data_IF_467612893037
#
_entry.id   IF_467612893037
#
_cell.length_a   1.000
_cell.length_b   1.000
_cell.length_c   1.000
_cell.angle_alpha   90.00
_cell.angle_beta   90.00
_cell.angle_gamma   90.00
#
_symmetry.space_group_name_H-M   'P 1'
#
loop_
_entity.id
_entity.type
_entity.pdbx_description
1 polymer ?
#
# COMPACT_ATOMS: atom_id res chain seq x y z
N UNK A 1 -6.26 8.66 3.98
CA UNK A 1 -6.86 6.94 4.17
C UNK A 1 -5.95 6.38 5.61
N UNK A 2 -6.11 5.93 6.59
CA UNK A 2 -5.66 5.00 7.84
C UNK A 2 -5.90 4.19 7.74
N UNK A 3 -4.69 2.92 7.54
CA UNK A 3 -4.90 1.50 7.49
C UNK A 3 -3.94 1.24 9.10
N UNK A 4 -4.32 -0.31 8.97
CA UNK A 4 -3.59 -0.96 10.11
C UNK A 4 -1.98 -0.47 10.15
N UNK A 5 -2.05 -1.43 8.89
CA UNK A 5 -0.33 -1.23 8.24
C UNK A 5 0.33 -0.29 7.32
N UNK A 6 -0.74 0.76 7.17
CA UNK A 6 -0.06 1.68 6.06
C UNK A 6 -0.79 3.19 6.43
N UNK A 7 -0.18 4.23 5.71
CA UNK A 7 -1.35 5.46 5.35
C UNK A 7 -1.04 5.82 4.05
N UNK A 8 -2.29 6.20 3.25
CA UNK A 8 -2.26 6.59 1.50
C UNK A 8 -2.73 7.78 2.12
N UNK A 9 -2.01 8.74 1.01
CA UNK A 9 -2.42 9.91 0.71
C UNK A 9 -2.50 9.65 -0.66
N UNK A 10 -3.39 10.70 -0.88
CA UNK A 10 -4.21 10.81 -2.38
C UNK A 10 -4.57 12.03 -2.73
N UNK A 11 -4.15 12.32 -4.17
CA UNK A 11 -4.92 13.57 -4.73
C UNK A 11 -5.16 13.26 -6.03
N UNK A 12 -5.52 14.33 -6.76
CA UNK A 12 -6.68 14.16 -8.36
C UNK A 12 -5.07 14.24 -8.89
N UNK A 13 -4.98 14.31 -10.24
CA UNK A 13 -4.56 15.01 -11.02
C UNK A 13 -5.15 14.96 -12.57
N UNK A 14 -5.15 15.21 -13.70
CA UNK A 14 -5.12 15.67 -15.01
C UNK A 14 -5.31 14.09 -16.32
N UNK A 15 -3.84 13.87 -15.83
CA UNK A 15 -3.91 12.77 -16.47
C UNK A 15 -4.71 11.22 -15.95
N UNK A 16 -5.18 10.50 -16.94
CA UNK A 16 -5.64 9.71 -16.63
C UNK A 16 -5.04 8.19 -15.76
N UNK A 17 -3.62 8.04 -16.25
CA UNK A 17 -2.52 7.50 -15.61
C UNK A 17 -2.41 7.28 -13.94
N UNK A 18 -3.03 6.29 -13.64
CA UNK A 18 -2.66 6.29 -11.75
C UNK A 18 -1.11 6.34 -12.23
N UNK A 19 -0.08 7.32 -10.87
CA UNK A 19 1.16 7.11 -10.38
C UNK A 19 1.42 6.92 -8.96
N UNK A 20 2.04 5.81 -8.21
CA UNK A 20 2.19 5.47 -7.26
C UNK A 20 3.93 5.76 -6.93
N UNK A 21 3.46 6.22 -5.15
CA UNK A 21 4.66 6.32 -4.69
C UNK A 21 5.02 5.37 -3.12
N UNK A 22 5.76 4.90 -2.84
CA UNK A 22 6.07 4.22 -1.47
C UNK A 22 6.77 4.52 -0.61
N UNK A 23 6.81 5.04 0.92
CA UNK A 23 7.66 5.67 1.07
C UNK A 23 7.79 4.39 2.50
N UNK A 24 9.26 3.62 2.94
CA UNK A 24 9.17 2.52 4.08
C UNK A 24 10.69 2.81 4.60
N UNK A 25 10.18 3.41 6.18
CA UNK A 25 11.26 4.16 7.04
C UNK A 25 12.16 2.11 6.65
N UNK A 26 13.62 3.00 7.14
CA UNK A 26 14.34 1.64 7.82
C UNK A 26 13.97 1.07 8.93
N UNK A 27 13.04 1.68 9.49
CA UNK A 27 12.31 0.71 11.09
C UNK A 27 11.50 -0.35 10.82
N UNK A 28 11.43 -0.18 9.53
CA UNK A 28 9.90 -1.57 8.82
C UNK A 28 10.82 -2.73 9.00
N UNK A 29 12.29 -2.75 8.54
CA UNK A 29 12.90 -3.58 8.10
C UNK A 29 14.17 -3.48 7.43
N UNK A 30 14.75 -4.86 7.14
CA UNK A 30 15.84 -4.58 6.53
C UNK A 30 15.60 -4.68 4.45
N UNK A 31 16.63 -4.49 3.84
CA UNK A 31 16.30 -4.29 2.84
C UNK A 31 15.29 -5.13 1.80
N UNK A 32 15.12 -6.28 2.41
CA UNK A 32 14.76 -7.30 1.89
C UNK A 32 13.62 -7.33 2.19
N UNK A 33 12.99 -6.75 3.19
CA UNK A 33 11.63 -6.95 3.84
C UNK A 33 11.15 -5.17 2.96
N UNK A 34 11.97 -4.78 2.78
CA UNK A 34 10.99 -3.25 2.80
C UNK A 34 10.91 -3.73 1.16
N UNK A 35 11.88 -3.84 0.53
CA UNK A 35 11.63 -4.29 -1.01
C UNK A 35 10.39 -5.78 -1.78
N UNK A 36 10.48 -5.88 -0.62
CA UNK A 36 9.20 -7.52 -0.62
C UNK A 36 7.62 -6.57 -0.20
N UNK A 37 7.30 -5.77 0.22
CA UNK A 37 6.82 -4.76 0.74
C UNK A 37 6.11 -3.98 -0.49
N UNK A 38 7.25 -3.65 -0.97
CA UNK A 38 6.80 -2.69 -2.43
C UNK A 38 6.55 -4.01 -3.55
N UNK A 39 7.51 -4.30 -3.86
CA UNK A 39 6.57 -5.45 -4.57
C UNK A 39 5.45 -5.59 -4.71
N UNK A 40 4.92 -6.16 -3.51
CA UNK A 40 3.61 -6.93 -3.14
C UNK A 40 2.42 -5.67 -3.68
N UNK A 41 2.52 -4.82 -2.93
CA UNK A 41 2.23 -3.21 -3.45
C UNK A 41 1.92 -2.85 -4.88
N UNK A 42 3.15 -3.07 -5.67
CA UNK A 42 3.27 -2.48 -6.90
C UNK A 42 1.98 -3.61 -7.73
N UNK A 43 2.79 -4.82 -7.30
CA UNK A 43 1.96 -5.83 -8.04
C UNK A 43 0.29 -5.36 -7.81
N UNK A 44 -0.01 -5.53 -6.96
CA UNK A 44 -1.43 -5.29 -6.25
C UNK A 44 -2.12 -3.58 -7.13
N UNK A 45 -1.72 -2.86 -7.20
CA UNK A 45 -1.60 -1.56 -7.62
C UNK A 45 -1.80 -2.49 -9.50
N UNK A 46 -0.49 -2.64 -9.87
CA UNK A 46 -0.98 -3.11 -11.46
C UNK A 46 -2.20 -3.47 -11.72
N UNK A 47 -2.53 -4.13 -11.17
CA UNK A 47 -3.78 -5.43 -11.42
C UNK A 47 -5.20 -4.45 -11.40
N UNK A 48 -4.84 -3.36 -10.17
CA UNK A 48 -6.40 -2.51 -10.20
C UNK A 48 -6.05 -0.80 -10.23
N UNK A 49 -5.31 -0.84 -11.52
CA UNK A 49 -5.33 0.46 -12.02
C UNK A 49 -6.04 0.98 -12.22
N UNK A 50 -7.60 0.68 -12.83
CA UNK A 50 -8.52 1.26 -13.44
C UNK A 50 -9.22 2.01 -12.19
N UNK A 51 -8.99 1.37 -11.10
CA UNK A 51 -9.88 1.97 -10.01
C UNK A 51 -8.83 3.29 -9.39
N UNK A 52 -8.12 3.84 -9.65
CA UNK A 52 -7.25 5.27 -9.35
C UNK A 52 -7.12 5.87 -10.31
N UNK A 53 -7.72 5.79 -11.42
CA UNK A 53 -8.02 6.78 -12.35
C UNK A 53 -7.50 8.36 -12.33
N UNK A 54 -6.53 8.99 -12.98
CA UNK A 54 -6.47 10.16 -12.07
C UNK A 54 -5.93 10.58 -10.91
N UNK A 55 -5.58 9.47 -10.28
CA UNK A 55 -5.19 9.59 -8.88
C UNK A 55 -3.89 9.34 -8.71
N UNK A 56 -3.04 10.28 -8.21
CA UNK A 56 -1.74 10.25 -6.95
C UNK A 56 -1.92 9.52 -5.77
N UNK A 57 -1.66 8.00 -5.82
CA UNK A 57 -1.11 7.79 -4.68
C UNK A 57 0.41 7.40 -4.17
N UNK A 58 0.21 8.11 -2.63
CA UNK A 58 1.38 7.59 -1.60
C UNK A 58 0.98 6.35 -0.63
N UNK A 59 1.61 5.76 -0.84
CA UNK A 59 1.32 4.83 0.72
C UNK A 59 2.62 5.27 1.70
N UNK A 60 2.24 5.14 2.82
CA UNK A 60 3.56 5.17 3.87
C UNK A 60 3.71 3.88 4.82
N UNK A 61 4.18 3.41 4.60
CA UNK A 61 4.10 1.73 5.67
C UNK A 61 4.25 2.00 6.78
N UNK A 62 3.73 1.36 7.65
CA UNK A 62 4.06 1.31 8.82
C UNK A 62 4.51 0.32 9.60
N UNK A 63 5.51 0.44 11.06
CA UNK A 63 6.16 -0.71 11.19
C UNK A 63 5.50 -1.49 11.70
N UNK A 64 5.56 -2.84 11.16
CA UNK A 64 5.08 -3.85 11.72
C UNK A 64 4.90 -4.23 13.10
N UNK A 65 3.99 -4.71 14.11
CA UNK A 65 3.86 -4.87 15.22
C UNK A 65 4.90 -6.02 15.67
N UNK A 66 5.84 -6.08 16.47
CA UNK A 66 6.50 -6.85 17.51
C UNK A 66 6.42 -8.43 17.47
N UNK A 67 5.28 -8.08 18.18
CA UNK A 67 4.51 -9.72 18.37
C UNK A 67 3.15 -9.87 17.83
N UNK A 68 3.06 -9.76 16.19
CA UNK A 68 2.29 -9.96 15.32
C UNK A 68 3.14 -11.10 14.44
N UNK A 69 2.74 -12.26 14.03
CA UNK A 69 2.92 -12.89 13.32
C UNK A 69 2.57 -12.97 11.65
N UNK A 70 3.79 -13.33 11.03
CA UNK A 70 4.24 -12.99 9.68
C UNK A 70 2.88 -13.29 8.87
N UNK A 71 2.60 -14.43 9.22
CA UNK A 71 1.49 -14.91 8.44
C UNK A 71 -0.24 -13.79 8.89
N UNK A 72 -0.24 -13.67 9.85
CA UNK A 72 -1.53 -12.50 10.27
C UNK A 72 -0.94 -11.35 9.37
N UNK A 73 0.13 -10.65 9.58
CA UNK A 73 0.32 -9.67 9.01
C UNK A 73 0.37 -9.33 7.53
N UNK A 74 0.46 -10.22 6.62
CA UNK A 74 -0.13 -10.71 5.31
C UNK A 74 -1.51 -10.82 5.05
N UNK A 75 -2.28 -11.60 6.34
CA UNK A 75 -3.71 -11.47 6.20
C UNK A 75 -4.20 -10.12 6.28
N UNK A 76 -3.93 -9.28 6.73
CA UNK A 76 -4.53 -7.72 7.47
C UNK A 76 -3.87 -6.92 6.01
N UNK A 77 -2.85 -6.75 5.85
CA UNK A 77 -2.59 -6.21 4.33
C UNK A 77 -3.30 -6.74 3.79
N UNK A 78 -3.45 -7.59 3.63
CA UNK A 78 -4.63 -8.03 2.09
C UNK A 78 -6.28 -7.50 2.95
N UNK A 79 -6.88 -7.64 3.67
CA UNK A 79 -7.85 -6.98 4.06
C UNK A 79 -7.79 -5.75 4.27
N UNK A 80 -6.59 -5.09 4.41
CA UNK A 80 -6.70 -3.32 4.46
C UNK A 80 -6.69 -2.79 2.67
N UNK A 81 -5.88 -3.70 2.43
CA UNK A 81 -5.93 -3.56 0.57
C UNK A 81 -7.28 -4.02 0.08
N UNK A 82 -7.94 -4.61 0.44
CA UNK A 82 -9.64 -4.86 -0.13
C UNK A 82 -10.61 -4.02 0.21
N UNK A 83 -10.28 -3.49 1.55
CA UNK A 83 -11.12 -2.01 2.44
C UNK A 83 -10.62 -1.52 0.72
N UNK A 84 -9.34 -0.82 0.34
CA UNK A 84 -9.27 0.35 -0.14
C UNK A 84 -9.78 0.01 -1.41
N UNK A 85 -9.99 -0.97 -1.99
CA UNK A 85 -10.47 -0.89 -3.24
C UNK A 85 -11.82 -0.95 -3.62
N UNK A 86 -12.87 -1.08 -2.24
CA UNK A 86 -13.98 -1.26 -1.78
C UNK A 86 -14.14 0.39 -2.10
N UNK A 87 -13.30 1.24 -1.52
CA UNK A 87 -13.25 2.88 -1.27
C UNK A 87 -13.37 3.43 -2.81
N UNK A 88 -12.15 3.03 -3.62
CA UNK A 88 -11.84 3.22 -4.87
C UNK A 88 -12.95 2.91 -6.30
N UNK A 89 -13.76 1.98 -6.30
CA UNK A 89 -14.68 1.36 -7.37
C UNK A 89 -15.27 2.86 -7.88
#
# INVERSE_FOLDING_TARGET
MVARHWILFFSKHEEPTPRLAVTISARYGNAVKRNRFRRWLRERFRTHKKNFTGLDLHFVAKQKPMHLEEARYKEELHEDYQRLLARFR
#
